data_IF_680230806273
#
_entry.id   IF_680230806273
#
_cell.length_a   1.000
_cell.length_b   1.000
_cell.length_c   1.000
_cell.angle_alpha   90.00
_cell.angle_beta   90.00
_cell.angle_gamma   90.00
#
_symmetry.space_group_name_H-M   'P 1'
#
loop_
_entity.id
_entity.type
_entity.pdbx_description
1 polymer ?
#
# COMPACT_ATOMS: atom_id res chain seq x y z
N UNK A 1 -0.58 -9.54 0.51
CA UNK A 1 -0.39 -8.26 1.68
C UNK A 1 0.39 -6.98 1.00
N UNK A 2 -0.46 -6.46 1.29
CA UNK A 2 -0.38 -5.05 0.53
C UNK A 2 0.60 -4.12 1.82
N UNK A 3 2.46 -3.87 1.56
CA UNK A 3 2.88 -2.72 1.84
C UNK A 3 2.91 -1.25 1.18
N UNK A 4 2.40 -0.26 2.12
CA UNK A 4 2.70 1.14 1.65
C UNK A 4 3.15 2.14 2.54
N UNK A 5 4.27 3.17 2.24
CA UNK A 5 5.21 3.55 2.63
C UNK A 5 4.95 5.11 2.23
N UNK A 6 5.24 6.24 3.21
CA UNK A 6 5.59 7.43 3.08
C UNK A 6 6.58 8.23 2.53
N UNK A 7 7.17 8.45 1.77
CA UNK A 7 8.62 8.95 1.62
C UNK A 7 8.61 10.37 2.31
N UNK A 8 8.71 10.34 3.74
CA UNK A 8 9.21 12.13 4.55
C UNK A 8 9.78 11.61 5.64
N UNK A 9 10.31 12.42 6.31
CA UNK A 9 10.67 12.95 7.79
C UNK A 9 12.32 12.64 8.28
N UNK A 10 12.67 12.33 9.04
CA UNK A 10 13.64 12.13 9.99
C UNK A 10 13.78 11.04 10.02
N UNK A 11 15.12 10.43 9.57
CA UNK A 11 15.26 8.59 9.32
C UNK A 11 16.01 8.95 10.39
N UNK A 12 16.99 10.21 11.48
CA UNK A 12 17.61 10.11 12.91
C UNK A 12 16.24 10.13 13.88
N UNK A 13 15.15 10.21 13.71
CA UNK A 13 14.60 9.59 14.43
C UNK A 13 13.08 8.82 14.03
N UNK A 14 12.26 9.36 13.33
CA UNK A 14 11.34 8.86 13.00
C UNK A 14 10.62 9.74 11.22
N UNK A 15 10.30 8.65 10.39
CA UNK A 15 9.55 9.07 8.84
C UNK A 15 8.52 9.10 9.32
N UNK A 16 8.05 10.07 8.61
CA UNK A 16 6.53 11.18 8.49
C UNK A 16 5.34 9.70 8.58
N UNK A 17 4.56 9.90 9.42
CA UNK A 17 3.64 9.47 9.22
C UNK A 17 2.32 9.17 7.94
N UNK A 18 2.16 8.00 7.29
CA UNK A 18 1.16 7.96 5.85
C UNK A 18 0.08 9.23 6.49
N UNK A 19 -0.74 9.22 7.65
CA UNK A 19 -2.19 9.51 7.59
C UNK A 19 -3.32 8.79 6.84
N UNK A 20 -3.99 9.45 6.59
CA UNK A 20 -5.50 9.33 5.94
C UNK A 20 -5.26 9.08 4.36
N UNK A 21 -5.78 7.74 3.94
CA UNK A 21 -5.84 7.37 2.72
C UNK A 21 -6.92 7.45 2.01
N UNK A 22 -7.55 7.33 0.62
CA UNK A 22 -8.89 7.18 0.07
C UNK A 22 -7.83 6.19 -1.00
N UNK A 23 -9.10 5.67 -1.58
CA UNK A 23 -8.43 4.29 -2.49
C UNK A 23 -9.85 3.70 -3.09
N UNK A 24 -10.10 3.17 -4.03
CA UNK A 24 -11.21 2.59 -5.14
C UNK A 24 -10.60 1.47 -4.72
N UNK A 25 -11.45 0.04 -5.02
CA UNK A 25 -10.93 -1.02 -5.54
C UNK A 25 -12.11 -1.40 -7.00
N UNK A 26 -11.49 -1.95 -7.93
CA UNK A 26 -12.35 -2.61 -8.96
C UNK A 26 -12.04 -4.03 -9.10
N UNK A 27 -13.31 -4.80 -9.13
CA UNK A 27 -13.44 -6.05 -10.06
C UNK A 27 -13.48 -6.15 -11.23
N UNK A 28 -13.70 -7.47 -11.53
CA UNK A 28 -12.87 -7.92 -13.01
C UNK A 28 -14.05 -7.04 -13.95
N UNK A 29 -15.37 -5.99 -13.62
CA UNK A 29 -15.89 -5.97 -14.60
C UNK A 29 -15.97 -4.81 -14.51
N UNK A 30 -15.47 -3.98 -13.64
CA UNK A 30 -14.45 -2.52 -13.63
C UNK A 30 -15.64 -1.61 -12.32
N UNK A 31 -16.20 -2.34 -11.58
CA UNK A 31 -17.07 -1.49 -10.64
C UNK A 31 -16.21 -1.65 -9.69
N UNK A 32 -15.95 -0.11 -9.04
CA UNK A 32 -15.92 0.69 -8.45
C UNK A 32 -16.32 0.51 -6.85
N UNK A 33 -15.39 0.41 -5.89
CA UNK A 33 -15.96 0.43 -4.65
C UNK A 33 -14.71 0.96 -3.65
N UNK A 34 -15.56 2.15 -3.02
CA UNK A 34 -14.60 3.35 -2.19
C UNK A 34 -14.03 2.84 -0.74
N UNK A 35 -12.84 3.01 -0.56
CA UNK A 35 -12.54 3.11 1.36
C UNK A 35 -11.62 4.13 1.80
N UNK A 36 -11.66 4.36 2.80
CA UNK A 36 -10.71 5.23 3.57
C UNK A 36 -10.31 4.71 4.46
N UNK A 37 -9.17 5.11 5.02
CA UNK A 37 -8.00 4.33 6.10
C UNK A 37 -7.35 5.44 6.76
N UNK A 38 -7.33 5.47 8.00
CA UNK A 38 -6.17 6.30 8.87
C UNK A 38 -5.63 5.68 9.08
N UNK A 39 -3.98 6.08 8.89
CA UNK A 39 -2.63 5.25 9.39
C UNK A 39 -2.06 6.27 9.82
N UNK A 40 -1.76 5.92 11.65
CA UNK A 40 -0.69 6.49 12.27
C UNK A 40 0.84 6.23 12.57
N UNK A 41 1.19 5.47 10.96
CA UNK A 41 1.97 5.17 11.49
C UNK A 41 3.08 5.04 9.65
N UNK A 42 4.86 5.08 9.75
CA UNK A 42 5.01 5.80 8.39
C UNK A 42 4.85 4.76 7.99
N UNK A 43 4.59 3.34 8.04
CA UNK A 43 4.00 1.92 6.98
C UNK A 43 3.21 1.63 7.39
N UNK A 44 2.09 1.14 6.69
CA UNK A 44 1.32 0.10 6.22
C UNK A 44 1.34 -1.13 5.74
N UNK A 45 1.69 -2.57 6.58
CA UNK A 45 1.18 -3.53 6.80
C UNK A 45 -0.12 -4.24 6.49
N UNK A 46 -0.84 -4.49 5.44
CA UNK A 46 -2.30 -5.40 5.51
C UNK A 46 -2.17 -6.45 4.65
N UNK A 47 -3.12 -7.28 5.28
CA UNK A 47 -3.73 -8.42 4.27
C UNK A 47 -4.89 -7.67 3.92
N UNK A 48 -5.06 -7.76 1.87
CA UNK A 48 -6.35 -7.89 1.23
C UNK A 48 -7.27 -8.93 2.30
N UNK A 49 -7.83 -8.45 2.89
CA UNK A 49 -9.05 -9.62 3.71
C UNK A 49 -10.44 -8.58 3.39
N UNK A 50 -11.56 -9.09 4.30
CA UNK A 50 -12.47 -9.00 4.83
C UNK A 50 -12.44 -7.82 6.13
N UNK A 51 -11.15 -7.24 6.24
CA UNK A 51 -10.84 -6.33 7.39
C UNK A 51 -10.13 -5.05 6.84
N UNK A 52 -9.19 -5.40 5.22
CA UNK A 52 -9.33 -4.08 4.97
C UNK A 52 -8.96 -4.87 3.35
N UNK A 53 -9.23 -3.61 2.17
CA UNK A 53 -10.10 -2.35 2.39
C UNK A 53 -11.12 -2.36 2.97
N UNK A 54 -11.43 -1.82 3.80
CA UNK A 54 -12.95 -1.77 4.54
C UNK A 54 -14.13 -0.87 3.65
N UNK A 55 -14.39 -1.37 2.27
CA UNK A 55 -15.49 -1.13 1.31
C UNK A 55 -17.35 -1.19 2.29
N UNK A 56 -18.42 -0.87 1.38
CA UNK A 56 -19.54 -0.90 1.76
C UNK A 56 -19.80 -2.42 1.55
N UNK A 57 -18.96 -3.08 0.73
CA UNK A 57 -19.57 -4.73 0.60
C UNK A 57 -17.82 -5.68 0.92
N UNK A 58 -17.78 -6.44 1.44
CA UNK A 58 -16.59 -7.29 2.14
C UNK A 58 -15.48 -7.56 1.19
N UNK A 59 -14.65 -7.40 1.39
CA UNK A 59 -13.65 -7.99 -0.13
C UNK A 59 -13.46 -8.64 -0.21
N UNK A 60 -14.01 -9.86 -0.24
CA UNK A 60 -14.10 -11.44 -0.58
C UNK A 60 -15.22 -11.47 -1.19
N UNK A 61 -16.57 -10.30 -1.15
CA UNK A 61 -17.29 -9.98 -2.17
C UNK A 61 -17.11 -9.36 -3.43
N UNK A 62 -16.30 -8.30 -2.93
CA UNK A 62 -15.76 -7.59 -4.53
C UNK A 62 -14.71 -8.15 -5.11
N UNK A 63 -13.80 -8.67 -4.79
CA UNK A 63 -12.85 -9.74 -5.48
C UNK A 63 -13.09 -11.24 -4.89
N UNK A 64 -13.71 -11.99 -5.65
CA UNK A 64 -14.09 -13.66 -4.52
C UNK A 64 -12.43 -14.35 -5.09
N UNK A 65 -12.61 -15.51 -4.30
CA UNK A 65 -11.06 -16.37 -4.50
C UNK A 65 -11.62 -16.55 -5.91
N UNK A 66 -10.31 -16.75 -7.12
CA UNK A 66 -10.21 -17.16 -7.96
C UNK A 66 -10.53 -16.21 -9.75
N UNK A 67 -10.76 -14.74 -9.15
CA UNK A 67 -11.48 -13.84 -9.41
C UNK A 67 -10.01 -12.75 -9.55
N UNK A 68 -9.80 -12.03 -10.75
CA UNK A 68 -8.44 -10.75 -10.92
C UNK A 68 -9.05 -9.06 -10.57
N UNK A 69 -8.90 -8.68 -9.91
CA UNK A 69 -9.07 -7.08 -9.50
C UNK A 69 -7.87 -5.82 -9.70
N UNK A 70 -8.09 -4.91 -9.01
CA UNK A 70 -6.66 -3.95 -9.35
C UNK A 70 -7.44 -2.76 -8.05
N UNK A 71 -6.88 -2.15 -7.66
CA UNK A 71 -7.12 -1.06 -6.76
C UNK A 71 -6.15 0.44 -7.02
N UNK A 72 -6.81 1.82 -6.95
CA UNK A 72 -5.54 2.53 -6.71
C UNK A 72 -6.08 3.46 -4.66
N UNK A 73 -4.77 3.81 -5.06
CA UNK A 73 -4.43 4.47 -3.95
C UNK A 73 -4.35 5.67 -3.63
N UNK A 74 -4.64 6.79 -3.17
CA UNK A 74 -4.78 8.43 -2.83
C UNK A 74 -4.78 9.12 -2.03
N UNK A 75 -4.20 9.96 -2.12
CA UNK A 75 -4.18 10.81 -0.34
C UNK A 75 -5.14 11.18 -0.14
N UNK A 76 -5.77 11.35 1.11
CA UNK A 76 -7.07 11.64 1.61
C UNK A 76 -6.65 13.06 2.18
N UNK A 77 -7.67 14.37 1.44
CA UNK A 77 -7.45 15.73 1.61
C UNK A 77 -6.60 16.70 0.85
N UNK A 78 -6.25 17.43 0.81
CA UNK A 78 -5.33 18.62 0.38
C UNK A 78 -3.70 18.28 0.86
N UNK A 79 -3.43 17.84 1.40
CA UNK A 79 -2.28 16.96 1.56
C UNK A 79 -1.44 16.03 0.93
N UNK A 80 -0.31 16.73 0.07
CA UNK A 80 0.29 16.06 -1.26
C UNK A 80 1.04 15.11 0.20
N UNK A 81 1.47 13.85 -0.38
CA UNK A 81 2.32 12.70 0.46
C UNK A 81 3.23 11.72 -0.95
N UNK A 82 4.04 12.22 -0.81
CA UNK A 82 4.95 10.82 -1.75
C UNK A 82 4.69 9.36 -1.01
N UNK A 83 3.80 8.56 -1.39
CA UNK A 83 3.47 7.55 -1.48
C UNK A 83 4.60 6.17 -2.34
N UNK A 84 4.41 5.47 -2.01
CA UNK A 84 5.25 4.37 -2.68
C UNK A 84 5.14 3.15 -1.96
N UNK A 85 5.02 1.72 -2.35
CA UNK A 85 4.74 0.43 -1.78
C UNK A 85 4.80 -0.41 -2.79
N UNK A 86 4.49 -1.79 -2.34
CA UNK A 86 4.75 -3.12 -3.00
C UNK A 86 3.13 -4.12 -2.60
N UNK A 87 2.49 -4.76 -3.42
CA UNK A 87 1.67 -6.16 -2.94
C UNK A 87 2.73 -7.27 -3.31
N UNK A 88 2.38 -8.14 -2.14
CA UNK A 88 3.12 -9.54 -2.42
C UNK A 88 2.23 -10.81 -2.08
N UNK A 89 2.04 -11.75 -2.91
CA UNK A 89 1.20 -12.65 -2.83
C UNK A 89 2.35 -13.74 -2.27
N UNK A 90 1.56 -14.42 -1.39
CA UNK A 90 2.36 -15.33 -0.70
C UNK A 90 0.86 -16.55 -0.80
N UNK A 91 1.26 -18.00 -1.54
CA UNK A 91 -0.01 -19.19 -1.86
C UNK A 91 0.77 -20.18 -1.69
N UNK A 92 0.92 -20.87 -0.60
CA UNK A 92 1.43 -21.85 0.27
C UNK A 92 1.05 -23.04 -0.92
N UNK A 93 0.22 -23.26 -1.92
CA UNK A 93 -0.20 -24.22 -2.56
C UNK A 93 0.89 -24.13 -3.69
N UNK A 94 1.88 -22.47 -3.95
CA UNK A 94 2.51 -22.65 -4.91
C UNK A 94 3.29 -23.68 -5.62
N UNK A 95 3.90 -24.54 -4.66
CA UNK A 95 4.29 -26.35 -4.83
C UNK A 95 3.86 -27.87 -5.66
N UNK A 96 2.40 -27.34 -5.98
CA UNK A 96 1.32 -28.08 -5.67
C UNK A 96 0.70 -27.86 -6.78
N UNK A 97 0.10 -26.77 -7.12
CA UNK A 97 -0.95 -25.75 -8.31
C UNK A 97 0.05 -24.81 -8.84
N UNK A 98 -0.16 -25.44 -10.30
CA UNK A 98 0.31 -24.06 -10.97
C UNK A 98 -0.78 -22.95 -10.77
N UNK A 99 -1.47 -23.07 -10.91
CA UNK A 99 -2.54 -22.09 -10.49
C UNK A 99 -2.32 -21.18 -9.23
N UNK A 100 -1.62 -21.75 -8.22
CA UNK A 100 -1.12 -20.62 -6.95
C UNK A 100 -0.17 -19.71 -7.49
N UNK A 101 -0.58 -19.18 -7.61
CA UNK A 101 0.69 -17.56 -7.96
C UNK A 101 0.98 -17.25 -6.24
N UNK A 102 2.18 -17.27 -7.00
CA UNK A 102 3.23 -16.73 -5.84
C UNK A 102 4.12 -15.32 -6.17
N UNK A 103 4.26 -13.81 -5.93
CA UNK A 103 5.14 -13.22 -6.36
C UNK A 103 4.68 -11.86 -5.65
N UNK A 104 5.92 -11.04 -5.87
CA UNK A 104 5.86 -9.30 -5.62
C UNK A 104 5.75 -8.02 -6.53
N UNK A 105 4.97 -7.63 -6.33
CA UNK A 105 5.12 -6.40 -7.48
C UNK A 105 4.79 -4.98 -6.47
N UNK A 106 5.61 -4.17 -7.25
CA UNK A 106 5.89 -2.53 -6.89
C UNK A 106 4.69 -2.00 -7.07
N UNK A 107 3.99 -1.30 -6.43
CA UNK A 107 2.68 -0.40 -7.55
C UNK A 107 3.48 0.84 -8.20
N UNK A 108 2.51 0.67 -8.90
CA UNK A 108 2.29 1.57 -10.17
C UNK A 108 2.22 3.19 -9.95
N UNK A 109 3.07 3.66 -10.23
CA UNK A 109 2.98 5.35 -9.47
C UNK A 109 2.21 5.90 -10.78
N UNK A 110 1.29 6.20 -10.28
CA UNK A 110 0.35 7.13 -11.58
C UNK A 110 0.32 8.80 -11.74
N UNK A 111 0.85 9.40 -10.15
CA UNK A 111 1.19 10.86 -10.20
C UNK A 111 2.06 10.92 -9.43
N UNK A 112 2.58 12.04 -9.50
CA UNK A 112 3.76 12.18 -8.64
C UNK A 112 3.20 13.79 -7.85
N UNK A 113 4.02 14.41 -6.63
CA UNK A 113 4.08 15.31 -5.82
C UNK A 113 4.39 16.55 -6.37
N UNK A 114 3.83 17.72 -6.77
CA UNK A 114 4.34 19.10 -7.29
C UNK A 114 4.82 19.98 -5.89
N UNK A 115 4.68 19.59 -4.41
CA UNK A 115 5.48 20.12 -3.53
C UNK A 115 6.38 19.57 -2.87
N UNK A 116 7.55 20.16 -2.31
CA UNK A 116 8.65 19.72 -1.80
C UNK A 116 8.34 18.91 -0.70
N UNK A 117 9.47 17.45 -0.78
CA UNK A 117 9.02 16.36 0.13
C UNK A 117 10.52 16.71 0.31
N UNK A 118 11.35 16.41 1.58
CA UNK A 118 12.16 16.62 2.05
C UNK A 118 12.22 14.94 2.91
N UNK A 119 13.45 14.59 3.12
CA UNK A 119 13.90 13.17 3.76
C UNK A 119 15.12 13.74 4.02
N UNK A 120 15.44 13.92 6.06
CA UNK A 120 16.71 13.69 6.41
C UNK A 120 17.14 12.40 6.49
N UNK A 121 18.42 12.09 5.89
CA UNK A 121 19.01 10.27 6.29
C UNK A 121 20.06 10.81 6.84
N UNK A 122 20.56 10.55 8.31
CA UNK A 122 21.81 10.14 9.18
C UNK A 122 22.80 9.88 8.39
N UNK A 123 23.92 11.04 8.32
CA UNK A 123 25.16 10.10 7.77
C UNK A 123 26.35 9.93 9.19
N UNK A 124 26.42 8.73 9.27
CA UNK A 124 27.12 8.25 10.78
C UNK A 124 28.51 7.61 9.93
N UNK A 125 29.79 8.51 10.85
CA UNK A 125 31.01 7.61 10.03
C UNK A 125 30.99 6.23 11.31
N UNK A 126 31.62 5.49 10.47
CA UNK A 126 32.13 3.88 11.54
C UNK A 126 33.39 4.28 12.26
N UNK A 127 32.94 4.04 13.46
CA UNK A 127 33.99 4.33 14.64
C UNK A 127 34.64 3.20 14.52
N UNK A 128 36.28 3.47 14.55
CA UNK A 128 36.89 2.15 14.74
C UNK A 128 37.16 2.31 16.14
N UNK A 129 36.82 0.92 16.53
CA UNK A 129 37.01 0.20 17.93
C UNK A 129 38.04 -1.28 17.51
#
# INVERSE_FOLDING_TARGET
MLILNRVAGDFTSSAATIGNITGLVYDDQEIAYSYTRSIGSCQLREVLSNTFPRTFTPFSRVIPAGRSGWMKIYNAGTDEKALFGATINYNPDSQSNTGAFNQGHNLHTLTVTERQITVRIPVIIPTCN
#
